data_IF_629651753017
#
_entry.id   IF_629651753017
#
_cell.length_a   1.000
_cell.length_b   1.000
_cell.length_c   1.000
_cell.angle_alpha   90.00
_cell.angle_beta   90.00
_cell.angle_gamma   90.00
#
_symmetry.space_group_name_H-M   'P 1'
#
loop_
_entity.id
_entity.type
_entity.pdbx_description
1 polymer ?
#
# COMPACT_ATOMS: atom_id res chain seq x y z
N UNK A 1 -68.91 26.40 40.75
CA UNK A 1 -68.92 26.85 39.83
C UNK A 1 -67.60 26.96 38.40
N UNK A 2 -68.06 25.60 37.98
CA UNK A 2 -68.29 25.89 36.12
C UNK A 2 -67.32 26.57 35.49
N UNK A 3 -66.81 25.57 34.40
CA UNK A 3 -65.77 25.98 33.17
C UNK A 3 -64.26 25.49 33.43
N UNK A 4 -64.42 24.51 32.90
CA UNK A 4 -63.96 23.90 31.47
C UNK A 4 -63.39 25.20 30.19
N UNK A 5 -62.09 24.91 29.72
CA UNK A 5 -61.76 24.71 28.56
C UNK A 5 -60.52 23.96 28.31
N UNK A 6 -60.77 22.57 27.95
CA UNK A 6 -59.68 21.83 27.38
C UNK A 6 -59.30 22.22 26.16
N UNK A 7 -57.52 21.88 25.48
CA UNK A 7 -56.90 21.74 23.98
C UNK A 7 -56.48 20.61 24.30
N UNK A 8 -56.87 19.57 23.94
CA UNK A 8 -55.92 18.45 23.19
C UNK A 8 -55.10 18.98 21.95
N UNK A 9 -54.09 18.81 21.91
CA UNK A 9 -53.30 18.37 20.72
C UNK A 9 -52.67 17.12 20.58
N UNK A 10 -53.04 16.20 19.85
CA UNK A 10 -52.44 14.97 19.89
C UNK A 10 -51.35 15.14 18.18
N UNK A 11 -50.33 15.35 18.69
CA UNK A 11 -49.31 15.13 18.22
C UNK A 11 -48.52 13.17 17.97
N UNK A 12 -49.18 12.97 16.41
CA UNK A 12 -49.15 11.53 15.66
C UNK A 12 -47.63 11.77 15.72
N UNK A 13 -47.18 10.36 16.35
CA UNK A 13 -46.04 9.44 16.11
C UNK A 13 -46.15 9.62 14.72
N UNK A 14 -45.16 9.90 13.63
CA UNK A 14 -44.74 9.63 12.03
C UNK A 14 -43.72 8.57 12.37
N UNK A 15 -43.83 6.70 12.10
CA UNK A 15 -43.08 6.45 11.67
C UNK A 15 -42.66 6.34 10.41
N UNK A 16 -41.48 6.75 10.09
CA UNK A 16 -41.29 6.75 8.64
C UNK A 16 -40.11 5.72 8.76
N UNK A 17 -40.47 4.72 8.36
CA UNK A 17 -39.73 3.42 7.68
C UNK A 17 -39.48 3.84 6.24
N UNK A 18 -38.22 4.41 5.85
CA UNK A 18 -37.30 4.66 4.79
C UNK A 18 -36.40 3.31 4.29
N UNK A 19 -36.77 2.09 3.92
CA UNK A 19 -36.40 1.93 2.92
C UNK A 19 -36.26 1.88 1.57
N UNK A 20 -35.57 3.10 1.46
CA UNK A 20 -34.98 3.54 -0.33
C UNK A 20 -34.41 2.47 -0.50
N UNK A 21 -34.87 1.47 -1.11
CA UNK A 21 -33.74 0.89 -2.62
C UNK A 21 -33.87 1.73 -3.75
N UNK A 22 -32.72 2.67 -3.45
CA UNK A 22 -32.08 3.96 -5.02
C UNK A 22 -31.23 3.20 -5.60
N UNK A 23 -31.70 1.74 -6.24
CA UNK A 23 -30.60 1.63 -7.23
C UNK A 23 -30.88 3.12 -7.99
N UNK A 24 -30.35 4.45 -8.21
CA UNK A 24 -30.26 5.52 -8.74
C UNK A 24 -28.61 5.49 -10.13
N UNK A 25 -28.56 5.08 -10.92
CA UNK A 25 -27.17 4.82 -11.71
C UNK A 25 -26.93 6.25 -12.10
N UNK A 26 -27.66 7.75 -11.17
CA UNK A 26 -26.78 9.05 -11.29
C UNK A 26 -25.93 9.17 -9.84
N UNK A 27 -26.25 8.97 -8.99
CA UNK A 27 -25.11 9.42 -7.84
C UNK A 27 -23.38 8.87 -8.37
N UNK A 28 -22.87 10.26 -8.46
CA UNK A 28 -21.81 10.26 -8.51
C UNK A 28 -21.12 9.66 -7.99
N UNK A 29 -20.14 8.51 -8.49
CA UNK A 29 -19.04 7.66 -7.52
C UNK A 29 -18.34 8.68 -6.58
N UNK A 30 -17.66 8.95 -5.62
CA UNK A 30 -16.64 9.58 -5.02
C UNK A 30 -15.59 9.41 -5.80
N UNK A 31 -14.82 10.63 -6.18
CA UNK A 31 -13.32 10.46 -6.81
C UNK A 31 -12.55 9.01 -5.77
N UNK A 32 -12.23 8.00 -6.86
CA UNK A 32 -11.30 6.86 -6.56
C UNK A 32 -12.66 6.08 -6.03
N UNK A 33 -13.87 5.71 -5.66
CA UNK A 33 -14.15 4.45 -5.09
C UNK A 33 -13.84 3.07 -6.17
N UNK A 34 -13.43 3.62 -8.06
CA UNK A 34 -13.03 2.83 -8.56
C UNK A 34 -11.67 2.63 -8.68
N UNK A 35 -10.97 3.05 -7.60
CA UNK A 35 -9.52 2.78 -7.54
C UNK A 35 -9.26 1.64 -7.20
N UNK A 36 -8.91 0.36 -7.86
CA UNK A 36 -7.67 -0.62 -7.67
C UNK A 36 -6.72 -0.33 -7.04
N UNK A 37 -6.18 -0.61 -5.61
CA UNK A 37 -5.06 0.07 -5.15
C UNK A 37 -4.40 -1.01 -4.58
N UNK A 38 -3.05 -0.62 -5.86
CA UNK A 38 -1.88 -1.86 -5.57
C UNK A 38 -1.42 -1.90 -4.22
N UNK A 39 -1.57 -3.26 -3.90
CA UNK A 39 -0.53 -3.47 -2.58
C UNK A 39 0.74 -4.23 -2.72
N UNK A 40 1.33 -3.40 -2.62
CA UNK A 40 3.06 -3.25 -2.48
C UNK A 40 3.48 -3.45 -0.74
N UNK A 41 5.31 -3.47 -0.57
CA UNK A 41 6.05 -3.93 0.18
C UNK A 41 6.70 -2.52 -0.42
N UNK A 42 7.35 -1.67 0.27
CA UNK A 42 8.29 -0.43 0.28
C UNK A 42 9.43 -0.55 1.34
N UNK A 43 10.52 -0.95 0.92
CA UNK A 43 11.89 -0.90 1.90
C UNK A 43 12.78 0.70 2.61
N UNK A 44 13.84 0.58 2.86
CA UNK A 44 14.34 2.04 3.43
C UNK A 44 15.17 2.53 2.07
N UNK A 45 15.56 1.50 1.08
CA UNK A 45 16.02 2.12 -0.05
C UNK A 45 14.87 3.47 -0.76
N UNK A 46 14.04 3.44 -0.65
CA UNK A 46 12.52 4.20 -1.02
C UNK A 46 11.95 5.41 0.01
N UNK A 47 11.77 4.87 1.69
CA UNK A 47 11.21 5.73 2.37
C UNK A 47 11.83 5.11 3.76
N UNK A 48 13.06 6.23 4.11
CA UNK A 48 13.62 6.10 5.39
C UNK A 48 14.14 7.38 5.80
N UNK A 49 14.59 7.53 7.04
CA UNK A 49 14.96 8.85 7.92
C UNK A 49 16.37 9.18 7.00
N UNK A 50 16.45 10.27 7.01
CA UNK A 50 18.17 11.14 6.33
C UNK A 50 18.42 10.56 5.21
N UNK A 51 17.69 9.39 3.99
CA UNK A 51 17.60 9.36 3.15
C UNK A 51 17.05 10.49 1.78
N UNK A 52 18.29 10.48 0.50
CA UNK A 52 17.42 11.67 -0.18
C UNK A 52 16.31 10.82 -0.64
N UNK A 53 15.25 12.09 -1.58
CA UNK A 53 15.47 13.41 -2.07
C UNK A 53 15.08 14.25 -0.70
N UNK A 54 13.84 13.28 0.45
CA UNK A 54 13.42 14.10 1.18
C UNK A 54 13.68 14.37 2.71
N UNK A 55 15.16 13.54 2.84
CA UNK A 55 15.76 13.54 3.65
C UNK A 55 14.38 13.66 5.01
N UNK A 56 13.65 12.55 5.45
CA UNK A 56 13.02 12.04 6.23
C UNK A 56 13.62 12.37 8.07
N UNK A 57 12.86 12.92 8.83
CA UNK A 57 13.76 12.88 10.45
C UNK A 57 12.55 11.03 10.55
N UNK A 58 13.73 11.08 11.77
CA UNK A 58 12.95 9.51 12.54
C UNK A 58 11.49 9.80 12.77
N UNK A 59 10.86 10.88 13.32
CA UNK A 59 8.87 11.25 13.86
C UNK A 59 8.87 10.92 11.96
N UNK A 60 9.43 11.90 10.91
CA UNK A 60 8.37 11.77 9.46
C UNK A 60 7.89 10.18 9.00
N UNK A 61 8.68 9.11 9.07
CA UNK A 61 8.88 8.01 8.69
C UNK A 61 8.66 7.18 10.19
N UNK A 62 8.28 7.39 11.39
CA UNK A 62 7.97 6.52 12.82
C UNK A 62 8.99 5.67 13.06
N UNK A 63 10.34 6.05 12.58
CA UNK A 63 11.58 4.83 12.90
C UNK A 63 11.28 4.80 14.48
N UNK A 64 11.40 5.88 15.37
CA UNK A 64 11.11 5.97 16.80
C UNK A 64 10.00 4.61 17.49
N UNK A 65 8.92 4.23 16.52
CA UNK A 65 8.49 3.28 17.29
C UNK A 65 8.37 2.21 15.89
N UNK A 66 9.39 1.94 14.90
CA UNK A 66 9.32 0.75 14.20
C UNK A 66 9.46 -0.28 14.97
N UNK A 67 8.74 -1.38 14.83
CA UNK A 67 8.51 -2.20 15.47
C UNK A 67 7.99 -3.48 14.04
N UNK A 68 8.18 -4.73 14.35
CA UNK A 68 7.28 -6.20 13.79
C UNK A 68 5.64 -5.60 13.82
N UNK A 69 5.26 -5.77 12.75
CA UNK A 69 3.93 -5.37 12.82
C UNK A 69 3.33 -3.96 13.04
N UNK A 70 3.86 -3.26 13.11
CA UNK A 70 3.87 -1.92 13.38
C UNK A 70 2.96 -0.91 11.89
N UNK A 71 1.83 -0.60 12.10
CA UNK A 71 0.90 -0.93 10.86
C UNK A 71 0.15 0.97 10.99
N UNK A 72 0.63 1.53 11.61
CA UNK A 72 0.23 2.79 11.50
C UNK A 72 0.49 3.83 10.68
N UNK A 73 -0.19 4.53 9.67
CA UNK A 73 0.35 5.27 8.92
C UNK A 73 1.12 6.40 9.00
N UNK A 74 2.41 6.78 8.19
CA UNK A 74 3.46 7.27 8.64
C UNK A 74 3.14 9.07 8.93
N UNK A 75 4.37 9.28 9.98
CA UNK A 75 3.35 10.99 10.35
C UNK A 75 3.35 12.21 9.09
N UNK A 76 4.79 12.13 8.28
CA UNK A 76 4.58 12.89 7.31
C UNK A 76 3.88 13.26 6.34
N UNK A 77 3.44 11.68 6.12
CA UNK A 77 2.46 11.28 4.52
C UNK A 77 0.78 11.37 4.94
N UNK A 78 0.97 11.14 6.42
CA UNK A 78 -0.25 12.13 7.10
C UNK A 78 -0.77 13.39 7.03
N UNK A 79 0.52 13.91 7.06
CA UNK A 79 0.19 15.76 7.40
C UNK A 79 0.50 16.50 6.06
N UNK A 80 0.76 15.29 4.97
CA UNK A 80 0.90 16.05 3.29
C UNK A 80 0.22 15.22 2.46
N UNK A 81 -1.21 15.07 2.61
CA UNK A 81 -2.44 14.30 2.40
C UNK A 81 -2.32 15.78 0.86
N UNK A 82 -2.12 15.22 -0.50
CA UNK A 82 -2.37 15.69 -1.71
C UNK A 82 -0.82 16.50 -2.12
N UNK A 83 -0.24 16.43 -1.52
CA UNK A 83 1.04 17.33 -1.75
C UNK A 83 1.86 15.88 -2.79
N UNK A 84 2.44 16.63 -3.37
CA UNK A 84 3.44 15.75 -4.50
C UNK A 84 5.14 15.91 -4.07
N UNK A 85 5.22 14.82 -3.86
CA UNK A 85 6.95 14.57 -3.86
C UNK A 85 7.85 13.53 -4.92
N UNK A 86 8.97 13.17 -4.51
CA UNK A 86 9.64 12.26 -5.52
C UNK A 86 10.28 11.47 -4.44
N UNK A 87 9.87 10.25 -4.77
CA UNK A 87 10.68 8.97 -4.07
C UNK A 87 11.91 8.56 -5.02
N UNK A 88 12.86 8.20 -4.55
CA UNK A 88 13.85 7.20 -4.93
C UNK A 88 13.24 6.03 -4.71
N UNK A 89 13.80 5.06 -5.54
CA UNK A 89 13.74 3.32 -5.55
C UNK A 89 14.73 2.45 -5.00
N UNK A 90 15.49 2.97 -4.86
CA UNK A 90 16.85 1.93 -4.93
C UNK A 90 17.65 2.03 -6.36
N UNK A 91 18.79 0.80 -5.89
CA UNK A 91 19.16 0.63 -7.34
C UNK A 91 18.89 -0.77 -7.77
N UNK A 92 19.62 -1.31 -8.70
CA UNK A 92 19.61 -2.32 -8.99
C UNK A 92 20.14 -3.66 -8.33
N UNK A 93 19.53 -4.52 -8.05
CA UNK A 93 20.18 -5.20 -6.46
C UNK A 93 19.84 -4.84 -5.22
N UNK A 94 18.89 -3.68 -5.47
CA UNK A 94 18.34 -3.03 -3.72
C UNK A 94 17.40 -2.21 -4.24
N UNK A 95 16.18 -3.13 -4.38
CA UNK A 95 15.62 -2.32 -4.97
C UNK A 95 14.57 -1.76 -4.17
N UNK A 96 13.92 -0.99 -4.01
CA UNK A 96 13.12 -0.01 -2.54
C UNK A 96 11.46 -0.60 -2.81
N UNK A 97 11.42 -1.33 -3.98
CA UNK A 97 9.56 -1.20 -4.19
C UNK A 97 9.42 -2.50 -4.72
N UNK A 98 8.60 -3.91 -3.88
CA UNK A 98 8.25 -4.60 -4.08
C UNK A 98 6.98 -5.19 -4.61
N UNK A 99 6.28 -5.32 -5.61
CA UNK A 99 5.00 -6.51 -5.80
C UNK A 99 4.83 -7.13 -5.15
N UNK A 100 3.94 -7.84 -4.65
CA UNK A 100 3.19 -9.22 -4.18
C UNK A 100 2.39 -9.57 -5.20
N UNK A 101 2.68 -10.98 -5.94
CA UNK A 101 1.78 -11.29 -7.32
C UNK A 101 1.15 -12.65 -6.66
N UNK A 102 1.33 -12.59 -5.62
CA UNK A 102 0.72 -14.48 -5.15
C UNK A 102 0.36 -14.00 -3.37
N UNK A 103 -0.76 -14.71 -2.64
CA UNK A 103 -1.02 -14.06 -1.28
C UNK A 103 -0.89 -15.39 -0.67
N UNK A 104 0.03 -16.06 0.35
CA UNK A 104 -0.09 -17.28 0.83
C UNK A 104 -1.46 -17.78 2.00
N UNK A 105 -1.30 -19.13 1.22
CA UNK A 105 -2.96 -19.45 2.15
C UNK A 105 -2.47 -19.75 3.76
N UNK A 106 -1.41 -19.61 4.02
CA UNK A 106 -1.21 -19.40 5.66
C UNK A 106 -1.55 -18.57 6.40
N UNK A 107 -1.51 -17.27 5.59
CA UNK A 107 -1.69 -15.94 5.43
C UNK A 107 -3.74 -15.64 5.85
N UNK A 108 -4.48 -16.69 4.94
CA UNK A 108 -5.40 -16.26 5.37
C UNK A 108 -6.03 -16.98 7.04
N UNK A 109 -5.78 -17.74 7.55
CA UNK A 109 -5.77 -18.39 8.77
C UNK A 109 -4.90 -17.32 9.65
N UNK A 110 -4.05 -15.92 9.56
CA UNK A 110 -3.85 -15.83 10.10
C UNK A 110 -4.46 -14.57 10.73
N UNK A 111 -5.08 -14.40 10.77
CA UNK A 111 -6.81 -13.45 11.64
C UNK A 111 -6.53 -12.09 11.27
N UNK A 112 -7.59 -10.85 11.42
CA UNK A 112 -8.82 -11.42 11.92
C UNK A 112 -10.34 -11.61 10.68
N UNK A 113 -9.41 -11.56 9.20
CA UNK A 113 -10.56 -12.10 8.53
C UNK A 113 -9.90 -13.65 7.50
N UNK A 114 -10.53 -13.98 6.68
CA UNK A 114 -10.25 -15.14 6.12
C UNK A 114 -9.69 -14.60 5.19
N UNK A 115 -9.02 -12.76 4.60
CA UNK A 115 -8.25 -12.71 3.48
C UNK A 115 -6.92 -12.51 3.91
N UNK A 116 -6.16 -13.11 3.37
CA UNK A 116 -4.96 -13.07 3.16
C UNK A 116 -3.80 -11.56 3.45
N UNK A 117 -4.10 -11.07 2.30
CA UNK A 117 -3.98 -10.02 1.70
C UNK A 117 -4.26 -8.78 3.47
N UNK A 118 -5.30 -8.72 3.66
CA UNK A 118 -5.95 -8.17 4.98
C UNK A 118 -5.16 -8.59 6.24
N UNK A 119 -5.12 -9.68 6.48
CA UNK A 119 -4.43 -10.70 7.48
C UNK A 119 -2.90 -9.66 7.82
N UNK A 120 -1.86 -9.51 6.66
CA UNK A 120 -1.17 -9.06 6.51
C UNK A 120 -0.93 -7.72 6.89
N UNK A 121 -2.31 -6.53 6.10
CA UNK A 121 -2.01 -5.11 6.55
C UNK A 121 -2.12 -5.13 7.78
N UNK A 122 -3.53 -5.73 8.81
CA UNK A 122 -3.79 -5.88 10.14
C UNK A 122 -2.68 -6.52 10.98
N UNK A 123 -1.73 -7.10 10.33
CA UNK A 123 -0.14 -7.56 11.11
C UNK A 123 -0.87 -8.88 12.08
N UNK A 124 -1.63 -9.24 11.71
CA UNK A 124 -2.31 -10.54 12.32
C UNK A 124 -1.29 -11.76 12.75
N UNK A 125 -1.70 -12.95 13.73
CA UNK A 125 -0.65 -13.71 13.84
C UNK A 125 0.26 -14.00 13.22
N UNK A 126 1.48 -14.33 13.68
CA UNK A 126 2.37 -14.72 12.38
C UNK A 126 3.03 -14.08 11.79
N UNK A 127 2.36 -12.27 11.26
CA UNK A 127 2.59 -11.47 10.27
C UNK A 127 2.59 -10.30 10.62
N UNK A 128 3.15 -10.07 12.37
CA UNK A 128 3.70 -8.91 12.81
C UNK A 128 2.97 -8.79 14.73
N UNK A 129 2.00 -9.83 15.24
CA UNK A 129 1.67 -10.28 16.21
C UNK A 129 1.53 -11.85 16.78
N UNK A 130 1.54 -12.07 18.10
CA UNK A 130 1.41 -13.20 18.50
C UNK A 130 2.40 -14.03 19.11
N UNK A 131 2.85 -15.16 19.53
CA UNK A 131 4.19 -15.64 20.50
C UNK A 131 4.90 -15.44 19.30
N UNK A 132 4.89 -16.38 18.26
CA UNK A 132 6.07 -16.39 16.67
C UNK A 132 5.73 -15.13 15.88
N UNK A 133 5.54 -13.72 15.71
CA UNK A 133 5.24 -12.89 15.19
C UNK A 133 5.54 -12.62 13.60
N UNK A 134 6.67 -13.37 13.76
CA UNK A 134 7.42 -13.49 12.25
C UNK A 134 6.85 -14.84 11.54
N UNK A 135 6.54 -15.77 12.19
CA UNK A 135 6.65 -17.32 11.51
C UNK A 135 6.43 -17.53 10.33
N UNK A 136 5.59 -16.71 9.89
CA UNK A 136 4.58 -16.54 8.45
C UNK A 136 4.77 -15.90 7.49
N UNK A 137 6.15 -14.82 7.64
CA UNK A 137 7.09 -13.63 7.30
C UNK A 137 8.29 -14.42 6.29
N UNK A 138 8.59 -15.66 6.15
CA UNK A 138 9.67 -16.34 5.85
C UNK A 138 9.48 -16.65 4.29
N UNK A 139 10.32 -16.71 3.38
CA UNK A 139 10.36 -17.64 1.81
C UNK A 139 8.88 -17.24 1.62
N UNK A 140 8.37 -16.21 1.08
CA UNK A 140 6.98 -15.37 0.79
C UNK A 140 7.14 -15.84 -0.41
N UNK A 141 6.32 -16.40 -1.68
CA UNK A 141 6.82 -16.73 -3.07
C UNK A 141 6.00 -15.36 -3.52
N UNK A 142 7.04 -15.14 -4.99
CA UNK A 142 6.56 -14.30 -5.60
C UNK A 142 6.91 -13.10 -5.30
N UNK A 143 7.34 -12.39 -4.47
CA UNK A 143 7.95 -11.15 -4.15
C UNK A 143 8.85 -10.98 -5.06
N UNK A 144 8.22 -9.47 -5.35
CA UNK A 144 8.53 -9.03 -6.92
C UNK A 144 9.48 -7.60 -7.03
N UNK A 145 10.47 -7.75 -6.94
CA UNK A 145 11.51 -6.36 -7.03
C UNK A 145 11.10 -5.44 -8.27
N UNK A 146 10.34 -4.71 -8.38
CA UNK A 146 10.05 -3.57 -9.46
C UNK A 146 11.11 -2.91 -9.56
N UNK A 147 11.54 -2.70 -10.69
CA UNK A 147 12.55 -2.27 -11.71
C UNK A 147 12.01 -1.11 -12.52
N UNK A 148 12.85 -0.45 -13.42
CA UNK A 148 11.84 0.84 -14.01
C UNK A 148 10.76 0.25 -15.12
N UNK A 149 10.70 -0.59 -15.69
CA UNK A 149 9.46 -0.97 -16.63
C UNK A 149 8.25 -1.49 -15.42
N UNK A 150 8.76 -2.30 -14.45
CA UNK A 150 7.72 -2.45 -13.28
C UNK A 150 7.07 -1.28 -12.54
N UNK A 151 7.61 -0.37 -12.33
CA UNK A 151 7.84 1.00 -11.89
C UNK A 151 6.62 1.68 -12.89
N UNK A 152 7.08 1.70 -14.39
CA UNK A 152 6.32 2.83 -15.05
C UNK A 152 5.10 2.02 -15.44
N UNK A 153 4.61 0.58 -14.80
CA UNK A 153 3.28 0.01 -14.97
C UNK A 153 2.74 0.30 -13.93
N UNK A 154 2.76 0.99 -13.12
CA UNK A 154 2.72 1.96 -11.54
C UNK A 154 2.21 3.09 -12.07
N UNK A 155 2.44 3.46 -13.27
CA UNK A 155 1.78 5.04 -13.53
C UNK A 155 0.02 5.30 -13.54
N UNK A 156 -0.44 6.46 -12.83
CA UNK A 156 -1.82 6.42 -12.65
C UNK A 156 -2.65 5.50 -11.59
N UNK A 157 -1.66 4.34 -11.18
CA UNK A 157 -2.22 3.70 -9.79
C UNK A 157 -1.93 4.30 -8.87
N UNK A 158 -3.08 3.92 -7.69
CA UNK A 158 -2.72 4.18 -6.10
C UNK A 158 -2.13 2.82 -5.45
N UNK A 159 -1.31 2.88 -4.88
CA UNK A 159 -0.65 2.36 -4.36
C UNK A 159 -0.59 2.31 -3.10
N UNK A 160 -0.90 1.34 -1.93
CA UNK A 160 -0.78 0.82 -0.72
C UNK A 160 0.38 -0.22 -0.03
N UNK A 161 0.93 0.49 -0.16
CA UNK A 161 2.27 -0.14 1.18
C UNK A 161 2.50 -0.40 2.39
N UNK A 162 2.88 -1.52 3.10
CA UNK A 162 3.86 -1.70 4.16
C UNK A 162 5.35 -0.96 4.06
N UNK A 163 5.57 -0.47 5.04
CA UNK A 163 7.26 0.18 4.41
C UNK A 163 7.49 -0.75 6.17
N UNK A 164 8.90 -0.86 5.58
CA UNK A 164 9.81 -1.46 5.81
C UNK A 164 11.08 -0.66 6.73
N UNK A 165 11.44 -1.04 7.40
CA UNK A 165 12.42 0.10 8.28
C UNK A 165 13.88 -0.62 8.01
N UNK A 166 14.24 -1.78 7.02
CA UNK A 166 15.01 -2.25 6.67
C UNK A 166 14.22 -3.36 5.24
N UNK A 167 15.86 -3.90 4.79
CA UNK A 167 15.79 -4.47 3.40
C UNK A 167 15.05 -5.53 2.91
N UNK A 168 13.67 -5.38 2.37
CA UNK A 168 13.51 -6.72 1.75
C UNK A 168 14.26 -7.51 1.17
N UNK A 169 14.87 -8.78 1.60
CA UNK A 169 15.84 -9.74 0.69
C UNK A 169 14.95 -10.53 0.01
N UNK A 170 16.01 -11.15 -1.24
CA UNK A 170 15.17 -11.66 -2.14
C UNK A 170 15.98 -12.98 -2.56
N UNK A 171 15.19 -13.97 -2.27
CA UNK A 171 16.11 -15.13 -3.45
C UNK A 171 15.43 -15.37 -4.86
N UNK A 172 15.84 -15.70 -5.75
CA UNK A 172 16.33 -15.66 -7.33
C UNK A 172 15.77 -16.71 -7.67
N UNK A 173 15.80 -17.91 -6.70
CA UNK A 173 16.43 -19.51 -7.41
C UNK A 173 15.76 -20.32 -5.95
N UNK A 174 14.39 -20.35 -5.59
CA UNK A 174 13.00 -19.88 -6.52
C UNK A 174 12.96 -18.56 -6.02
N UNK A 175 11.99 -17.61 -6.71
CA UNK A 175 11.74 -15.87 -6.51
C UNK A 175 10.99 -15.95 -5.40
N UNK A 176 11.51 -15.93 -4.12
CA UNK A 176 10.80 -15.58 -3.04
C UNK A 176 11.30 -14.25 -1.80
N UNK A 177 10.62 -13.97 -1.26
CA UNK A 177 11.24 -12.48 -0.59
C UNK A 177 11.27 -12.91 0.97
N UNK A 178 11.58 -12.52 2.15
CA UNK A 178 11.63 -12.35 3.67
C UNK A 178 11.19 -11.36 3.85
N UNK A 179 9.81 -11.03 4.50
CA UNK A 179 9.04 -10.23 4.79
C UNK A 179 9.05 -9.98 5.99
N UNK A 180 10.27 -10.63 7.09
CA UNK A 180 10.81 -10.00 8.53
C UNK A 180 11.63 -9.06 8.66
N UNK A 181 11.27 -8.34 9.78
CA UNK A 181 11.85 -7.22 10.43
C UNK A 181 10.53 -6.29 11.09
N UNK A 182 11.43 -5.16 11.12
CA UNK A 182 10.58 -3.72 12.02
C UNK A 182 10.10 -3.35 10.89
N UNK A 183 8.46 -2.36 11.01
CA UNK A 183 8.09 -1.66 10.00
C UNK A 183 8.05 -0.29 10.36
N UNK A 184 8.09 0.38 9.58
CA UNK A 184 7.77 2.19 9.64
C UNK A 184 6.47 2.36 9.79
N UNK A 185 5.38 1.41 9.21
CA UNK A 185 4.17 1.52 9.32
C UNK A 185 3.15 1.81 7.42
N UNK A 186 2.80 2.00 7.03
CA UNK A 186 2.03 2.44 5.66
C UNK A 186 1.86 3.61 5.24
N UNK A 187 1.76 3.58 3.60
CA UNK A 187 1.31 4.94 2.72
C UNK A 187 0.62 4.22 2.13
N UNK A 188 0.02 5.62 1.34
CA UNK A 188 -0.95 5.31 0.24
C UNK A 188 -0.31 6.96 -0.74
N UNK A 189 0.21 6.22 -1.85
CA UNK A 189 0.60 6.93 -3.00
C UNK A 189 0.01 6.77 -4.48
N UNK A 190 -0.44 7.67 -4.74
CA UNK A 190 -0.64 7.92 -6.21
C UNK A 190 0.30 8.19 -6.97
N UNK A 191 0.58 7.34 -8.10
CA UNK A 191 2.10 7.18 -8.82
C UNK A 191 1.76 8.30 -10.15
N UNK A 192 2.49 9.35 -10.21
CA UNK A 192 2.17 10.03 -11.24
C UNK A 192 3.28 10.05 -12.37
N UNK A 193 4.45 9.83 -11.87
CA UNK A 193 5.66 10.04 -13.22
C UNK A 193 6.31 8.95 -12.55
N UNK A 194 7.39 8.58 -13.62
CA UNK A 194 8.47 7.58 -13.33
C UNK A 194 9.75 7.98 -14.36
N UNK A 195 10.78 8.41 -13.61
CA UNK A 195 11.68 9.28 -14.37
C UNK A 195 13.13 8.45 -14.00
N UNK A 196 14.02 8.44 -15.27
CA UNK A 196 15.15 7.88 -14.80
C UNK A 196 16.16 8.83 -14.09
N UNK A 197 16.46 8.39 -13.38
CA UNK A 197 17.68 8.73 -12.33
C UNK A 197 19.26 8.98 -13.26
N UNK A 198 19.82 10.28 -13.33
CA UNK A 198 20.93 10.35 -13.68
C UNK A 198 21.81 10.82 -12.79
N UNK A 199 21.61 11.19 -11.58
CA UNK A 199 22.42 11.92 -10.20
C UNK A 199 22.48 11.28 -8.87
N UNK A 200 22.47 9.46 -9.44
CA UNK A 200 22.47 8.26 -8.85
C UNK A 200 24.02 7.84 -9.41
N UNK A 201 23.66 6.27 -9.01
CA UNK A 201 25.01 5.34 -9.99
C UNK A 201 24.39 4.84 -11.11
N UNK A 202 25.42 4.28 -11.86
CA UNK A 202 25.18 4.03 -13.21
C UNK A 202 23.43 2.97 -13.13
N UNK A 203 23.59 2.11 -11.63
CA UNK A 203 22.44 1.13 -11.58
C UNK A 203 20.97 1.66 -10.77
N UNK A 204 20.93 2.94 -10.24
CA UNK A 204 20.35 3.81 -10.19
C UNK A 204 18.46 4.04 -10.56
N UNK A 205 17.93 2.96 -10.03
CA UNK A 205 16.60 3.21 -10.62
C UNK A 205 15.78 4.38 -10.39
N UNK A 206 14.41 4.43 -11.37
CA UNK A 206 14.20 5.50 -11.40
C UNK A 206 13.33 6.03 -10.24
N UNK A 207 13.33 7.29 -10.65
CA UNK A 207 12.34 8.26 -9.03
C UNK A 207 11.45 7.94 -9.47
N UNK A 208 10.42 7.91 -8.58
CA UNK A 208 8.69 8.12 -8.71
C UNK A 208 8.23 9.24 -8.34
N UNK A 209 7.70 10.07 -8.94
CA UNK A 209 7.02 11.48 -8.10
C UNK A 209 5.56 10.89 -7.86
N UNK A 210 5.24 10.83 -6.65
CA UNK A 210 3.59 10.14 -6.43
C UNK A 210 3.07 11.65 -5.81
N UNK A 211 1.64 11.53 -5.51
CA UNK A 211 0.89 12.05 -4.91
C UNK A 211 0.26 11.72 -3.82
N UNK A 212 0.87 12.20 -2.46
CA UNK A 212 0.50 11.09 -1.07
C UNK A 212 -0.91 11.39 -1.07
N UNK A 213 -1.82 10.47 -0.89
CA UNK A 213 -2.95 9.61 -0.36
C UNK A 213 -3.27 9.41 0.66
N UNK A 214 -4.52 9.64 1.56
CA UNK A 214 -4.75 8.87 2.71
C UNK A 214 -4.88 7.86 2.99
N UNK A 215 -3.95 7.05 3.50
CA UNK A 215 -3.68 5.51 3.63
C UNK A 215 -4.66 4.91 4.54
N UNK A 216 -5.23 5.62 5.77
CA UNK A 216 -6.43 5.53 6.27
C UNK A 216 -8.39 5.10 5.67
N UNK A 217 -7.56 5.94 4.49
CA UNK A 217 -8.84 5.92 3.63
C UNK A 217 -9.00 4.33 2.28
N UNK A 218 -7.31 4.26 2.00
CA UNK A 218 -7.19 3.34 0.74
C UNK A 218 -6.90 2.31 1.63
N UNK A 219 -6.70 2.24 2.57
CA UNK A 219 -6.94 0.79 3.62
C UNK A 219 -7.85 -0.11 3.74
N UNK A 220 -8.73 0.83 3.84
CA UNK A 220 -10.34 0.49 3.79
C UNK A 220 -10.78 -0.25 2.43
N UNK A 221 -10.21 -0.18 1.35
CA UNK A 221 -10.79 -0.54 0.23
C UNK A 221 -10.31 -1.97 -0.22
N UNK A 222 -10.82 -2.78 -1.23
CA UNK A 222 -10.50 -3.98 -1.34
C UNK A 222 -8.79 -3.61 -2.39
N UNK A 223 -7.92 -4.52 -1.69
CA UNK A 223 -6.31 -4.92 -2.26
C UNK A 223 -6.03 -5.18 -3.75
N UNK A 224 -5.19 -4.74 -4.62
CA UNK A 224 -4.92 -5.58 -5.68
C UNK A 224 -3.41 -6.27 -5.63
N UNK A 225 -3.17 -7.16 -6.49
CA UNK A 225 -2.29 -7.89 -6.78
C UNK A 225 -1.66 -7.46 -7.99
N UNK A 226 -0.24 -6.84 -8.19
CA UNK A 226 0.52 -6.73 -9.41
C UNK A 226 0.96 -8.10 -10.51
N UNK A 227 -0.20 -8.38 -10.81
CA UNK A 227 0.56 -9.73 -11.36
C UNK A 227 1.52 -10.17 -12.10
N UNK A 228 1.31 -9.16 -12.98
CA UNK A 228 2.03 -9.41 -14.74
C UNK A 228 3.25 -8.33 -14.45
N UNK A 229 3.81 -8.32 -12.87
CA UNK A 229 5.14 -7.60 -12.62
C UNK A 229 6.52 -8.00 -12.96
N UNK A 230 7.03 -7.60 -14.13
CA UNK A 230 8.26 -7.77 -14.49
C UNK A 230 9.19 -8.72 -13.58
N UNK A 231 9.38 -10.02 -13.67
CA UNK A 231 10.11 -10.77 -12.87
C UNK A 231 11.83 -10.47 -13.44
N UNK A 232 12.74 -10.37 -12.43
CA UNK A 232 14.28 -10.12 -12.63
C UNK A 232 14.50 -11.61 -12.50
N UNK A 233 15.49 -11.54 -13.24
CA UNK A 233 16.13 -13.43 -13.50
C UNK A 233 17.42 -13.16 -12.47
N UNK A 234 17.80 -12.42 -11.99
CA UNK A 234 18.73 -12.34 -10.61
C UNK A 234 18.91 -10.50 -9.74
N UNK A 235 19.26 -10.24 -8.66
CA UNK A 235 19.85 -9.16 -8.27
C UNK A 235 20.26 -8.14 -9.12
N UNK A 236 21.05 -8.68 -10.42
CA UNK A 236 21.46 -7.88 -11.05
C UNK A 236 21.01 -7.95 -12.34
N UNK A 237 19.99 -9.07 -12.97
CA UNK A 237 19.43 -8.67 -14.60
C UNK A 237 18.23 -8.97 -14.37
N UNK A 238 17.68 -8.57 -15.41
CA UNK A 238 17.96 -7.20 -16.32
C UNK A 238 18.59 -5.62 -15.32
N UNK A 239 19.09 -4.97 -16.20
CA UNK A 239 19.79 -3.73 -15.16
C UNK A 239 18.72 -2.91 -16.10
N UNK A 240 17.31 -2.99 -15.41
CA UNK A 240 16.35 -2.10 -16.10
C UNK A 240 15.96 -0.66 -15.33
N UNK A 241 16.37 -0.46 -15.84
CA UNK A 241 17.46 1.43 -14.94
C UNK A 241 16.33 2.98 -15.67
N UNK A 242 16.37 2.43 -17.14
CA UNK A 242 15.59 3.32 -18.23
C UNK A 242 14.00 3.28 -18.22
N UNK A 243 12.96 3.61 -17.71
CA UNK A 243 11.76 3.94 -17.75
C UNK A 243 11.51 3.82 -19.59
N UNK A 244 10.87 2.49 -19.76
CA UNK A 244 10.45 1.96 -21.42
C UNK A 244 9.12 3.46 -21.63
N UNK A 245 9.68 3.90 -23.24
CA UNK A 245 8.56 4.64 -23.39
C UNK A 245 7.07 4.39 -23.64
N UNK A 246 6.65 2.66 -24.14
CA UNK A 246 6.06 1.84 -23.56
C UNK A 246 5.81 1.26 -23.09
N UNK A 247 5.12 0.28 -22.49
CA UNK A 247 5.10 -0.50 -21.29
C UNK A 247 3.41 -1.57 -20.56
N UNK A 248 3.05 -2.52 -20.97
CA UNK A 248 1.84 -2.99 -20.81
C UNK A 248 1.22 -2.38 -19.62
N UNK A 249 -0.13 -2.21 -19.55
CA UNK A 249 -0.73 -2.67 -18.53
C UNK A 249 -0.46 -3.04 -17.77
N UNK A 250 -0.47 -2.98 -16.29
CA UNK A 250 -0.66 -3.55 -14.89
C UNK A 250 -1.69 -4.40 -14.64
N UNK A 251 -1.63 -5.67 -14.98
CA UNK A 251 -3.58 -6.89 -14.33
C UNK A 251 -3.29 -6.98 -12.70
N UNK A 252 -4.42 -6.19 -12.75
CA UNK A 252 -4.39 -6.08 -11.28
C UNK A 252 -5.70 -7.57 -11.30
N UNK A 253 -5.16 -8.58 -10.23
CA UNK A 253 -6.03 -9.40 -9.51
C UNK A 253 -6.57 -8.80 -7.89
N UNK A 254 -7.81 -9.21 -7.85
CA UNK A 254 -8.21 -8.86 -6.31
C UNK A 254 -7.18 -9.50 -5.68
N UNK A 255 -6.61 -8.99 -4.75
CA UNK A 255 -6.03 -10.10 -3.33
C UNK A 255 -6.61 -11.02 -2.35
N UNK A 256 -6.57 -12.24 -2.03
CA UNK A 256 -7.14 -13.00 -1.30
C UNK A 256 -6.73 -13.16 0.07
#
# INVERSE_FOLDING_TARGET
MKNIFAFLITAGVLTLSSCSNDNDPSTPTPPGSDDKPVFLVIDEESIDNGNPPNNFSDVDVNDQLASVGFRQPLQYFVANVGDTINLYTGDVGDEGWHALKTIPNSWKTAGPTANGARNFLQAGPGLGTGADPEILLDEIPDVTPLRATGLAMLKGKTVLAVVYDGDVSINFGPLEGNLQGANLGIVALKVIEVTRRTDGSSMSLPRVKVRIENAGTVSGRSLYLFTNAPIPSSSSVPGDIIPPATYPDAVLTEAP
#
